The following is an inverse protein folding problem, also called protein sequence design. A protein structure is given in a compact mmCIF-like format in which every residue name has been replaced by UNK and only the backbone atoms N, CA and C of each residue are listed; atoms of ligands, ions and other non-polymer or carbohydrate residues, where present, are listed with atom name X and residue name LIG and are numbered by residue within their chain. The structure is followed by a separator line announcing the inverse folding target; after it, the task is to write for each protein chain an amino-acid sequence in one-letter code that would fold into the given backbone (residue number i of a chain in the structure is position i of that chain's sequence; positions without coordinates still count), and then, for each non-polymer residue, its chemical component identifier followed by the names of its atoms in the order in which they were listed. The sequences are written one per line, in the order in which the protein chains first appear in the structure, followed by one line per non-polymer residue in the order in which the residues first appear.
data_IF_258252644519
#
_entry.id   IF_258252644519
#
_cell.length_a   1.000
_cell.length_b   1.000
_cell.length_c   1.000
_cell.angle_alpha   90.00
_cell.angle_beta   90.00
_cell.angle_gamma   90.00
#
_symmetry.space_group_name_H-M   'P 1'
#
loop_
_entity.id
_entity.type
_entity.pdbx_description
1 polymer ?
#
# COMPACT_ATOMS: atom_id res chain seq x y z
N UNK A 1 -10.41 8.26 -1.05
CA UNK A 1 -10.58 7.65 0.42
C UNK A 1 -10.12 5.87 0.35
N UNK A 2 -9.41 5.53 0.57
CA UNK A 2 -9.05 3.87 0.15
C UNK A 2 -9.13 3.36 1.67
N UNK A 3 -9.51 2.25 2.13
CA UNK A 3 -9.81 1.37 3.01
C UNK A 3 -8.01 1.11 3.89
N UNK A 4 -7.50 0.15 2.99
CA UNK A 4 -6.19 0.02 3.28
C UNK A 4 -4.86 0.66 2.67
N UNK A 5 -3.84 1.27 3.92
CA UNK A 5 -2.14 1.13 3.05
C UNK A 5 -1.48 0.14 3.94
N UNK A 6 -1.24 -0.55 2.44
CA UNK A 6 -0.01 -1.72 2.98
C UNK A 6 1.44 -1.42 2.73
N UNK A 7 1.84 -1.03 3.72
CA UNK A 7 3.14 -0.59 3.98
C UNK A 7 4.60 -1.64 3.57
N UNK A 8 5.76 -1.77 2.86
CA UNK A 8 6.19 -2.88 3.03
C UNK A 8 7.59 -2.29 1.70
N UNK A 9 8.64 -3.15 2.13
CA UNK A 9 10.14 -2.70 1.59
C UNK A 9 10.12 -3.22 -0.17
N UNK A 10 11.36 -2.69 -1.05
CA UNK A 10 10.42 -3.39 -2.58
C UNK A 10 11.31 -4.61 -2.45
N UNK A 11 11.71 -5.27 -1.62
CA UNK A 11 12.11 -6.63 -1.12
C UNK A 11 10.70 -7.57 -1.02
N UNK A 12 9.78 -6.69 -0.40
CA UNK A 12 8.73 -7.54 -0.23
C UNK A 12 7.74 -7.03 -1.21
N UNK A 13 7.76 -6.76 -2.47
CA UNK A 13 6.29 -6.28 -3.54
C UNK A 13 6.06 -7.52 -3.81
N UNK A 14 5.87 -8.52 -4.12
CA UNK A 14 5.31 -9.28 -4.34
C UNK A 14 4.24 -9.93 -3.50
N UNK A 15 4.81 -9.92 -1.94
CA UNK A 15 4.15 -10.01 -0.47
C UNK A 15 3.41 -9.01 -0.57
N UNK A 16 3.43 -7.54 -0.94
CA UNK A 16 2.27 -6.42 -0.71
C UNK A 16 1.35 -6.81 -2.35
N UNK A 17 1.83 -7.07 -2.99
CA UNK A 17 0.66 -7.14 -4.34
C UNK A 17 -0.13 -8.27 -3.99
N UNK A 18 0.11 -9.33 -3.47
CA UNK A 18 -1.00 -10.46 -3.46
C UNK A 18 -1.86 -10.09 -2.13
N UNK A 19 -1.17 -9.70 -1.13
CA UNK A 19 -2.15 -9.21 0.01
C UNK A 19 -3.23 -8.40 -0.60
N UNK A 20 -2.42 -7.09 -1.37
CA UNK A 20 -3.67 -5.93 -2.02
C UNK A 20 -4.56 -6.53 -2.88
N UNK A 21 -4.42 -7.67 -3.61
CA UNK A 21 -5.08 -8.87 -4.45
C UNK A 21 -6.16 -9.25 -3.66
N UNK A 22 -5.79 -9.89 -2.55
CA UNK A 22 -6.67 -10.71 -2.15
C UNK A 22 -7.68 -9.90 -1.10
N UNK A 23 -7.28 -8.18 -0.75
CA UNK A 23 -7.98 -7.20 0.07
C UNK A 23 -9.39 -6.51 -1.26
N UNK A 24 -8.90 -6.64 -2.32
CA UNK A 24 -9.88 -6.19 -3.33
C UNK A 24 -10.83 -7.15 -3.80
N UNK A 25 -10.42 -8.31 -3.87
CA UNK A 25 -11.45 -9.94 -4.07
C UNK A 25 -12.34 -9.44 -3.00
N UNK A 26 -11.86 -9.40 -1.73
CA UNK A 26 -12.62 -9.19 -0.66
C UNK A 26 -13.49 -7.94 -0.71
N UNK A 27 -13.39 -6.93 -1.37
CA UNK A 27 -14.68 -5.67 -1.59
C UNK A 27 -13.85 -4.80 -0.61
N UNK A 28 -12.41 -4.42 -0.39
CA UNK A 28 -11.79 -3.09 0.20
C UNK A 28 -11.35 -2.81 -0.86
N UNK A 29 -10.69 -1.27 -0.39
CA UNK A 29 -10.24 -0.76 -1.65
C UNK A 29 -8.59 -0.29 -0.61
N UNK A 30 -7.70 -0.80 -1.41
CA UNK A 30 -6.26 -0.84 -0.69
C UNK A 30 -4.98 0.18 -1.68
N UNK A 31 -4.33 0.47 -0.94
CA UNK A 31 -3.28 1.42 -1.21
C UNK A 31 -1.32 0.73 -1.55
N UNK A 32 -0.89 0.75 -2.65
CA UNK A 32 0.49 0.03 -2.62
C UNK A 32 1.29 1.05 -3.70
N UNK A 33 2.35 1.44 -3.13
CA UNK A 33 3.62 1.57 -3.50
C UNK A 33 3.67 1.55 -5.43
N UNK A 34 3.38 0.04 -5.35
CA UNK A 34 3.66 -0.52 -6.70
C UNK A 34 2.67 -0.77 -7.62
N UNK A 35 1.45 0.01 -7.02
CA UNK A 35 0.28 0.91 -8.28
C UNK A 35 0.08 1.33 -8.39
N UNK A 36 0.22 2.31 -7.45
CA UNK A 36 0.06 3.55 -7.08
C UNK A 36 0.44 5.04 -7.14
N UNK A 37 1.56 4.71 -6.73
CA UNK A 37 2.85 5.71 -6.59
C UNK A 37 3.81 5.87 -7.98
N UNK A 38 3.74 6.92 -8.55
CA UNK A 38 4.03 7.46 -10.28
C UNK A 38 5.39 7.62 -9.71
N UNK A 39 6.11 7.42 -10.63
CA UNK A 39 7.81 7.54 -11.02
C UNK A 39 8.12 9.20 -10.94
N UNK A 40 7.07 10.31 -11.37
CA UNK A 40 7.32 11.56 -11.22
C UNK A 40 6.54 12.11 -9.49
N UNK A 41 6.10 11.16 -8.50
CA UNK A 41 5.09 11.62 -7.60
C UNK A 41 6.50 11.40 -6.23
N UNK A 42 6.30 12.77 -5.62
CA UNK A 42 6.92 12.89 -4.25
C UNK A 42 7.18 11.65 -2.86
N UNK A 43 7.48 10.70 -3.38
CA UNK A 43 7.19 9.21 -2.29
C UNK A 43 7.08 9.71 -1.13
N UNK A 44 7.79 10.27 -0.43
CA UNK A 44 7.63 10.91 1.00
C UNK A 44 6.31 11.41 1.56
N UNK A 45 5.34 12.58 0.48
CA UNK A 45 4.16 13.00 0.32
C UNK A 45 3.36 11.67 0.15
N UNK A 46 3.61 10.69 -0.84
CA UNK A 46 2.30 9.77 -1.41
C UNK A 46 2.47 8.60 0.30
N UNK A 47 3.19 8.38 0.54
CA UNK A 47 3.59 7.77 1.81
C UNK A 47 2.80 8.37 2.94
N UNK A 48 3.18 9.46 3.30
CA UNK A 48 2.25 10.50 4.35
C UNK A 48 0.89 10.28 4.00
N UNK A 49 0.23 10.72 3.20
CA UNK A 49 -0.74 11.02 2.73
C UNK A 49 -1.51 9.39 2.45
N UNK A 50 -1.20 7.96 2.13
CA UNK A 50 -1.74 7.40 2.29
C UNK A 50 -1.88 6.66 3.73
N UNK A 51 -0.56 6.79 4.65
CA UNK A 51 -1.07 6.55 5.96
C UNK A 51 -2.11 7.24 6.55
N UNK A 52 -2.48 8.72 6.33
CA UNK A 52 -3.61 9.84 6.43
C UNK A 52 -4.67 9.79 5.98
N UNK A 53 -4.73 8.98 5.21
CA UNK A 53 -5.83 8.83 3.75
C UNK A 53 -6.76 7.58 4.28
N UNK A 54 -6.07 6.46 4.55
CA UNK A 54 -6.56 5.19 4.78
C UNK A 54 -7.00 4.76 6.62
N UNK A 55 -7.93 3.88 6.75
CA UNK A 55 -8.42 3.79 7.88
C UNK A 55 -7.52 3.02 8.32
N UNK A 56 -7.09 2.02 8.10
CA UNK A 56 -5.99 0.69 8.53
C UNK A 56 -4.81 1.05 7.81
N UNK A 57 -3.66 0.36 8.56
CA UNK A 57 -2.39 0.29 7.84
C UNK A 57 -2.24 -1.40 8.09
N UNK A 58 -1.43 -1.93 6.91
CA UNK A 58 -0.88 -3.23 7.08
C UNK A 58 0.60 -3.20 7.39
N UNK A 59 1.37 -3.45 7.73
CA UNK A 59 3.13 -3.86 7.77
C UNK A 59 3.80 -4.90 7.52
N UNK A 60 4.73 -5.10 6.36
CA UNK A 60 4.78 -6.29 5.77
C UNK A 60 6.34 -6.37 6.42
N UNK A 61 6.56 -7.15 7.40
CA UNK A 61 7.94 -7.27 8.23
C UNK A 61 8.34 -8.66 7.81
N UNK A 62 9.49 -8.52 7.45
CA UNK A 62 10.92 -9.46 6.83
C UNK A 62 11.86 -8.90 7.62
N UNK A 63 13.10 -10.21 7.78
CA UNK A 63 14.41 -9.80 8.54
C UNK A 63 15.15 -9.06 7.88
#
# INVERSE_FOLDING_TARGET
MKDIFISYTGADRAWAEWIAWHLEDAGYSTVIQAWDFSASSNFVLEMHNADSDTTHTIAVLSP
#
